data_IF_571892961547
#
_entry.id   IF_571892961547
#
_cell.length_a   1.000
_cell.length_b   1.000
_cell.length_c   1.000
_cell.angle_alpha   90.00
_cell.angle_beta   90.00
_cell.angle_gamma   90.00
#
_symmetry.space_group_name_H-M   'P 1'
#
loop_
_entity.id
_entity.type
_entity.pdbx_description
1 polymer ?
#
# COMPACT_ATOMS: atom_id res chain seq x y z
N UNK A 1 5.06 -12.35 22.48
CA UNK A 1 4.37 -11.28 21.62
C UNK A 1 5.17 -11.06 20.72
N UNK A 2 4.90 -11.62 19.30
CA UNK A 2 6.39 -11.18 18.03
C UNK A 2 6.17 -9.96 17.35
N UNK A 3 7.23 -9.39 17.05
CA UNK A 3 7.06 -8.14 16.51
C UNK A 3 5.72 -7.95 14.95
N UNK A 4 5.23 -7.18 15.07
CA UNK A 4 4.17 -6.83 14.10
C UNK A 4 4.39 -6.05 13.01
N UNK A 5 6.08 -6.63 12.11
CA UNK A 5 6.70 -6.51 11.00
C UNK A 5 6.30 -7.12 10.21
N UNK A 6 6.35 -6.07 8.99
CA UNK A 6 6.66 -7.06 7.71
C UNK A 6 7.94 -7.16 7.26
N UNK A 7 8.63 -8.33 6.98
CA UNK A 7 9.80 -8.52 6.90
C UNK A 7 10.22 -9.41 5.72
N UNK A 8 11.51 -9.16 4.83
CA UNK A 8 11.91 -9.87 3.79
C UNK A 8 11.58 -9.77 2.45
N UNK A 9 11.79 -10.18 1.53
CA UNK A 9 11.57 -9.48 0.30
C UNK A 9 11.62 -10.71 -0.64
N UNK A 10 10.31 -10.62 -1.70
CA UNK A 10 9.09 -11.62 -2.45
C UNK A 10 9.33 -10.91 -3.93
N UNK A 11 9.75 -12.09 -4.95
CA UNK A 11 9.47 -11.57 -6.24
C UNK A 11 8.76 -12.63 -6.54
N UNK A 12 7.41 -11.96 -7.40
CA UNK A 12 5.98 -12.45 -7.83
C UNK A 12 6.01 -11.21 -9.19
N UNK A 13 4.77 -12.59 -9.99
CA UNK A 13 4.34 -11.77 -11.31
C UNK A 13 2.65 -11.60 -10.55
N UNK A 14 2.72 -9.78 -11.32
CA UNK A 14 1.44 -9.68 -11.22
C UNK A 14 0.06 -10.66 -12.64
N UNK A 15 -0.47 -11.32 -12.31
CA UNK A 15 -1.40 -12.35 -13.42
C UNK A 15 -2.07 -12.01 -14.58
N UNK A 16 -2.98 -11.91 -15.33
CA UNK A 16 -3.65 -11.13 -16.43
C UNK A 16 -4.34 -10.73 -15.73
N UNK A 17 -5.04 -11.36 -14.87
CA UNK A 17 -6.28 -10.28 -13.61
C UNK A 17 -5.83 -9.19 -13.16
N UNK A 18 -4.68 -9.27 -13.09
CA UNK A 18 -4.12 -7.75 -11.91
C UNK A 18 -4.20 -8.39 -10.23
N UNK A 19 -4.06 -9.21 -10.04
CA UNK A 19 -4.01 -10.69 -9.43
C UNK A 19 -1.93 -10.58 -8.21
N UNK A 20 -1.98 -10.60 -7.13
CA UNK A 20 -0.92 -10.69 -7.07
C UNK A 20 -1.24 -11.52 -5.91
N UNK A 21 0.06 -12.67 -5.60
CA UNK A 21 -0.22 -13.41 -4.59
C UNK A 21 0.54 -12.89 -3.46
N UNK A 22 -0.09 -12.84 -2.49
CA UNK A 22 0.59 -12.78 -1.17
C UNK A 22 1.89 -13.61 -0.47
N UNK A 23 3.03 -13.16 -0.51
CA UNK A 23 3.84 -14.29 0.24
C UNK A 23 3.32 -14.73 1.66
N UNK A 24 3.57 -16.08 1.52
CA UNK A 24 2.63 -17.29 2.49
C UNK A 24 2.77 -16.60 4.25
N UNK A 25 4.43 -15.69 4.20
CA UNK A 25 4.76 -15.63 5.32
C UNK A 25 3.85 -14.17 6.28
N UNK A 26 3.28 -13.77 5.04
CA UNK A 26 2.79 -12.59 5.71
C UNK A 26 1.00 -12.58 5.70
N UNK A 27 0.70 -13.72 5.63
CA UNK A 27 -0.76 -14.37 5.23
C UNK A 27 -1.52 -13.72 6.71
N UNK A 28 -0.99 -14.33 8.27
CA UNK A 28 -1.09 -13.91 9.24
C UNK A 28 -1.42 -12.36 9.37
N UNK A 29 -0.69 -11.63 9.32
CA UNK A 29 -0.28 -10.22 9.54
C UNK A 29 -1.54 -9.94 8.67
N UNK A 30 -1.42 -10.12 7.60
CA UNK A 30 -2.58 -9.23 6.40
C UNK A 30 -3.68 -9.65 6.52
N UNK A 31 -4.38 -10.71 7.37
CA UNK A 31 -5.86 -10.80 8.01
C UNK A 31 -5.77 -10.11 9.20
N UNK A 32 -4.91 -9.73 10.21
CA UNK A 32 -5.14 -9.40 11.36
C UNK A 32 -4.98 -7.82 10.77
N UNK A 33 -4.31 -7.05 10.29
CA UNK A 33 -4.16 -5.93 10.14
C UNK A 33 -5.78 -5.45 9.04
N UNK A 34 -6.26 -5.98 8.68
CA UNK A 34 -7.36 -5.59 7.53
C UNK A 34 -8.21 -4.47 8.09
N UNK A 35 -8.53 -3.39 7.25
CA UNK A 35 -8.67 -3.38 5.91
C UNK A 35 -6.84 -2.60 5.81
N UNK A 36 -6.89 -2.75 3.90
CA UNK A 36 -5.27 -1.97 3.91
C UNK A 36 -5.96 -1.13 2.43
N UNK A 37 -5.01 -0.30 2.62
CA UNK A 37 -4.90 0.75 1.46
C UNK A 37 -3.76 0.44 0.29
N UNK A 38 -4.07 0.45 -1.27
CA UNK A 38 -3.10 0.64 -1.92
C UNK A 38 -2.64 2.44 -1.65
N UNK A 39 -1.49 2.65 -1.89
CA UNK A 39 -0.87 4.43 -1.98
C UNK A 39 0.42 4.61 -2.18
N UNK A 40 0.35 5.33 -3.26
CA UNK A 40 1.19 6.12 -4.20
C UNK A 40 1.64 7.58 -3.82
N UNK A 41 2.45 8.16 -3.67
CA UNK A 41 2.60 9.43 -3.30
C UNK A 41 3.78 9.66 -4.86
N UNK A 42 3.86 10.94 -5.22
CA UNK A 42 4.41 11.56 -6.86
C UNK A 42 6.18 11.22 -6.32
N UNK A 43 6.66 10.98 -5.43
CA UNK A 43 7.97 11.03 -4.91
C UNK A 43 8.49 9.70 -4.31
N UNK A 44 7.19 8.84 -4.40
CA UNK A 44 7.98 7.39 -4.00
C UNK A 44 8.10 6.52 -5.61
N UNK A 45 8.64 5.52 -5.98
CA UNK A 45 8.88 5.00 -6.71
C UNK A 45 8.16 3.75 -7.07
N UNK A 46 8.03 3.60 -5.79
CA UNK A 46 6.75 2.09 -5.63
C UNK A 46 5.32 2.39 -4.87
N UNK A 47 4.69 1.24 -5.39
CA UNK A 47 3.39 0.93 -4.72
C UNK A 47 3.34 0.66 -3.12
N UNK A 48 3.06 1.36 -1.71
CA UNK A 48 2.83 1.04 -0.42
C UNK A 48 1.76 -0.02 -0.21
N UNK A 49 1.33 -0.98 0.22
CA UNK A 49 0.28 -1.28 0.79
C UNK A 49 0.81 -1.38 2.42
N UNK A 50 -0.33 -0.12 2.65
CA UNK A 50 -0.67 0.14 4.33
C UNK A 50 -1.78 -0.25 4.71
N UNK A 51 -1.64 -1.20 6.07
CA UNK A 51 -2.62 -0.94 6.98
C UNK A 51 -3.39 0.07 6.98
N UNK A 52 -4.94 0.23 7.85
CA UNK A 52 -5.72 1.45 8.01
C UNK A 52 -4.99 2.46 9.29
N UNK A 53 -4.63 1.34 9.90
CA UNK A 53 -4.27 1.80 11.25
C UNK A 53 -2.98 2.78 11.25
N UNK A 54 -2.35 2.56 9.80
CA UNK A 54 -0.70 3.25 9.92
C UNK A 54 -0.87 4.56 8.59
N UNK A 55 -1.75 3.96 7.88
CA UNK A 55 -1.91 5.28 6.73
C UNK A 55 -1.54 6.68 7.45
N UNK A 56 -2.08 7.32 8.28
CA UNK A 56 -1.88 8.47 8.69
C UNK A 56 -0.78 9.03 8.99
N UNK A 57 0.03 8.27 9.94
CA UNK A 57 0.99 8.31 9.83
C UNK A 57 2.43 7.95 8.97
N UNK A 58 2.24 7.00 8.00
CA UNK A 58 2.70 7.01 6.71
C UNK A 58 2.35 7.82 5.69
N UNK A 59 1.58 8.61 5.33
CA UNK A 59 1.22 10.13 4.82
C UNK A 59 2.10 10.97 5.09
N UNK A 60 1.97 11.65 6.48
CA UNK A 60 2.51 12.35 7.32
C UNK A 60 4.49 12.36 7.14
N UNK A 61 4.67 11.46 6.92
CA UNK A 61 6.28 10.89 6.83
C UNK A 61 6.76 11.69 5.05
N UNK A 62 5.78 11.36 4.46
CA UNK A 62 5.96 11.90 3.00
C UNK A 62 4.94 13.62 2.43
N UNK A 63 4.43 13.60 3.54
CA UNK A 63 3.82 15.27 2.94
C UNK A 63 3.92 16.29 3.92
N UNK A 64 4.71 16.13 4.79
CA UNK A 64 4.97 16.68 6.01
C UNK A 64 3.66 16.94 7.28
N UNK A 65 3.62 17.60 8.30
CA UNK A 65 2.73 18.08 9.63
C UNK A 65 1.49 18.32 8.73
N UNK A 66 0.66 17.48 8.66
CA UNK A 66 -1.04 17.85 8.13
C UNK A 66 -1.29 17.90 9.75
N UNK A 67 -2.60 18.80 9.84
CA UNK A 67 -3.45 19.44 11.13
C UNK A 67 -3.51 18.51 11.38
N UNK A 68 -4.28 17.80 12.55
CA UNK A 68 -4.88 17.04 13.84
C UNK A 68 -5.79 16.80 12.57
N UNK A 69 -6.85 15.81 12.50
CA UNK A 69 -7.99 15.41 12.49
C UNK A 69 -8.91 15.71 12.86
N UNK A 70 -8.76 16.57 14.71
CA UNK A 70 -9.49 17.04 15.74
C UNK A 70 -9.35 18.74 15.40
N UNK A 71 -8.18 19.00 14.64
CA UNK A 71 -7.84 20.34 14.43
C UNK A 71 -8.78 20.77 13.09
N UNK A 72 -9.08 19.86 12.16
CA UNK A 72 -10.41 19.99 10.94
C UNK A 72 -11.20 19.77 10.84
N UNK A 73 -11.98 20.04 12.23
CA UNK A 73 -13.05 19.57 12.49
C UNK A 73 -13.60 18.23 12.36
N UNK A 74 -13.10 16.87 11.94
CA UNK A 74 -13.18 15.54 11.92
C UNK A 74 -13.46 15.08 13.13
N UNK A 75 -14.62 14.23 13.23
CA UNK A 75 -15.50 13.44 14.37
C UNK A 75 -14.51 12.54 15.33
N UNK A 76 -15.10 12.48 16.47
CA UNK A 76 -14.27 11.80 17.53
C UNK A 76 -14.16 10.16 17.25
N UNK A 77 -14.88 10.51 16.37
CA UNK A 77 -14.60 8.55 15.95
C UNK A 77 -13.02 8.56 15.01
N UNK A 78 -12.11 7.34 15.25
CA UNK A 78 -10.82 7.43 14.63
C UNK A 78 -10.70 6.63 13.00
N UNK A 79 -12.59 6.06 12.81
CA UNK A 79 -12.39 5.54 11.56
C UNK A 79 -12.77 6.61 10.29
N UNK A 80 -13.98 7.44 10.65
CA UNK A 80 -14.33 8.61 10.36
C UNK A 80 -13.06 9.66 10.01
N UNK A 81 -12.30 9.97 11.10
CA UNK A 81 -11.48 10.96 10.61
C UNK A 81 -10.26 10.26 9.63
N UNK A 82 -10.15 9.42 9.77
CA UNK A 82 -9.20 8.52 8.65
C UNK A 82 -9.49 8.67 6.91
N UNK A 83 -11.29 8.53 6.88
CA UNK A 83 -11.44 8.65 6.14
C UNK A 83 -11.92 9.79 5.53
N UNK A 84 -12.61 10.80 6.45
CA UNK A 84 -12.15 12.30 6.45
C UNK A 84 -11.38 13.19 6.14
N UNK A 85 -10.06 12.68 6.92
CA UNK A 85 -8.91 12.91 6.13
C UNK A 85 -8.66 12.72 4.94
N UNK A 86 -8.59 11.27 4.61
CA UNK A 86 -8.74 10.77 3.17
C UNK A 86 -9.41 11.52 2.55
N UNK A 87 -10.76 12.49 2.07
CA UNK A 87 -11.14 12.90 1.41
C UNK A 87 -10.76 14.57 1.51
N UNK A 88 -11.02 14.95 2.75
CA UNK A 88 -9.51 16.18 2.18
C UNK A 88 -8.77 16.43 1.69
N UNK A 89 -7.45 15.04 1.84
CA UNK A 89 -6.52 14.47 0.94
C UNK A 89 -7.03 14.53 -0.47
N UNK A 90 -7.90 14.23 -1.00
CA UNK A 90 -8.35 13.90 -2.71
C UNK A 90 -9.01 15.19 -3.00
N UNK A 91 -9.62 16.31 -1.89
CA UNK A 91 -10.20 17.34 -2.58
C UNK A 91 -8.67 18.25 -2.15
N UNK A 92 -7.57 18.28 -1.66
CA UNK A 92 -6.32 19.38 -1.72
C UNK A 92 -5.47 18.87 -3.09
N UNK A 93 -5.79 19.74 -4.10
CA UNK A 93 -5.07 19.84 -5.24
C UNK A 93 -4.77 18.47 -6.33
N UNK A 94 -4.99 18.61 -7.09
CA UNK A 94 -4.24 17.18 -7.64
C UNK A 94 -2.77 16.47 -8.41
N UNK A 95 -2.27 16.43 -7.35
CA UNK A 95 -0.81 16.69 -6.95
C UNK A 95 -0.97 15.57 -5.91
N UNK A 96 -1.66 15.46 -4.99
CA UNK A 96 -1.97 14.53 -3.70
C UNK A 96 -2.18 12.81 -4.02
N UNK A 97 -1.22 12.18 -2.96
CA UNK A 97 -0.90 11.03 -3.14
C UNK A 97 -2.30 10.07 -4.05
N UNK A 98 -2.37 9.22 -4.40
CA UNK A 98 -3.29 8.08 -4.90
C UNK A 98 -3.49 7.30 -4.06
N UNK A 99 -4.98 7.28 -3.38
CA UNK A 99 -5.12 6.18 -2.60
C UNK A 99 -6.14 5.33 -2.59
N UNK A 100 -6.33 4.27 -2.41
CA UNK A 100 -7.47 3.22 -3.14
C UNK A 100 -8.19 2.17 -1.87
N UNK A 101 -9.07 2.12 -1.27
CA UNK A 101 -9.05 1.13 -0.38
C UNK A 101 -9.46 -0.52 -0.92
N UNK A 102 -8.43 -1.52 0.03
CA UNK A 102 -7.96 -2.44 -0.59
C UNK A 102 -7.90 -3.55 0.53
N UNK A 103 -8.01 -5.12 0.26
CA UNK A 103 -7.60 -6.03 1.42
C UNK A 103 -7.73 -6.94 0.26
N UNK A 104 -6.03 -7.31 1.11
CA UNK A 104 -5.76 -9.22 0.44
C UNK A 104 -6.89 -10.21 1.25
N UNK A 105 -7.24 -10.87 -0.18
CA UNK A 105 -8.63 -11.99 0.10
C UNK A 105 -7.94 -13.50 0.53
N UNK A 106 -7.89 -14.14 1.74
CA UNK A 106 -7.42 -15.75 2.00
C UNK A 106 -8.78 -16.70 0.65
N UNK A 107 -7.94 -17.11 -0.46
CA UNK A 107 -8.29 -18.09 -0.87
C UNK A 107 -7.96 -19.66 -0.45
N UNK A 108 -8.40 -20.78 -1.54
CA UNK A 108 -7.91 -21.94 -1.14
C UNK A 108 -6.86 -22.38 -1.47
N UNK A 109 -6.22 -21.94 -2.81
CA UNK A 109 -4.31 -21.66 -2.54
C UNK A 109 -3.46 -20.76 -1.82
N UNK A 110 -4.30 -19.91 -1.48
CA UNK A 110 -3.48 -18.89 -0.46
C UNK A 110 -4.10 -17.62 -0.50
N UNK A 111 -3.22 -16.15 -0.29
CA UNK A 111 -3.80 -14.74 -0.24
C UNK A 111 -3.71 -14.32 -1.33
N UNK A 112 -4.53 -13.16 -2.00
CA UNK A 112 -4.50 -12.75 -3.18
C UNK A 112 -4.57 -11.22 -3.02
N UNK A 113 -4.02 -10.14 -3.76
CA UNK A 113 -4.09 -8.72 -3.57
C UNK A 113 -4.80 -8.94 -4.73
N UNK A 114 -5.95 -8.08 -5.15
CA UNK A 114 -6.47 -7.66 -6.51
C UNK A 114 -6.53 -6.03 -6.77
N UNK A 115 -5.08 -6.29 -7.53
CA UNK A 115 -4.98 -4.54 -8.18
C UNK A 115 -6.48 -4.16 -8.46
N UNK A 116 -6.65 -3.00 -8.43
CA UNK A 116 -7.93 -2.11 -8.86
C UNK A 116 -7.57 -2.11 -10.45
N UNK A 117 -9.25 -2.88 -11.06
CA UNK A 117 -8.89 -2.34 -12.86
C UNK A 117 -8.98 -1.28 -13.12
N UNK A 118 -9.80 0.00 -12.72
CA UNK A 118 -9.62 1.04 -13.02
C UNK A 118 -9.01 1.76 -12.80
N UNK A 119 -8.02 2.64 -13.54
CA UNK A 119 -7.55 3.89 -12.65
C UNK A 119 -5.92 3.44 -12.60
N UNK A 120 -5.24 4.54 -12.16
CA UNK A 120 -3.87 4.95 -12.03
C UNK A 120 -2.97 3.71 -11.18
N UNK A 121 -3.38 2.47 -10.64
CA UNK A 121 -2.86 1.74 -10.10
C UNK A 121 -2.27 0.37 -10.81
N UNK A 122 -3.49 0.38 -11.72
CA UNK A 122 -3.14 -0.67 -12.93
C UNK A 122 -2.21 -0.27 -14.08
N UNK A 123 -1.29 0.85 -14.22
CA UNK A 123 -0.43 1.37 -15.26
C UNK A 123 0.85 0.98 -14.75
N UNK A 124 0.44 1.25 -12.77
CA UNK A 124 2.12 0.83 -12.02
C UNK A 124 2.33 -0.52 -11.62
N UNK A 125 1.04 -1.51 -11.67
CA UNK A 125 1.52 -2.94 -11.56
C UNK A 125 0.56 -3.51 -12.89
N UNK A 126 1.85 -3.69 -13.52
CA UNK A 126 1.64 -4.28 -14.82
C UNK A 126 1.61 -5.76 -15.13
N UNK A 127 -0.03 -6.20 -15.74
CA UNK A 127 -0.15 -7.57 -15.62
C UNK A 127 1.18 -8.58 -16.37
N UNK A 128 1.19 -9.29 -16.04
CA UNK A 128 2.21 -10.48 -16.83
C UNK A 128 3.52 -9.87 -16.10
N UNK A 129 3.82 -9.03 -15.67
CA UNK A 129 5.20 -8.36 -15.46
C UNK A 129 5.50 -8.94 -14.05
N UNK A 130 6.88 -8.61 -13.55
CA UNK A 130 7.46 -9.22 -12.15
C UNK A 130 7.23 -7.90 -11.52
N UNK A 131 6.73 -8.17 -10.16
CA UNK A 131 6.60 -7.12 -9.01
C UNK A 131 7.67 -7.30 -8.00
N UNK A 132 8.89 -7.09 -7.32
CA UNK A 132 9.12 -7.11 -6.36
C UNK A 132 8.72 -6.73 -4.48
N UNK A 133 8.54 -7.39 -3.93
CA UNK A 133 7.26 -6.91 -2.41
C UNK A 133 8.54 -7.15 -1.57
N UNK A 134 8.74 -5.72 -1.19
CA UNK A 134 9.69 -5.94 0.06
C UNK A 134 8.56 -5.18 1.52
N UNK A 135 8.83 -6.03 2.54
CA UNK A 135 8.11 -5.54 4.19
C UNK A 135 9.07 -4.92 4.37
N UNK A 136 8.59 -3.35 4.35
CA UNK A 136 9.38 -2.40 5.86
C UNK A 136 8.57 -2.21 6.78
N UNK A 137 8.56 -2.88 7.71
CA UNK A 137 7.98 -2.57 9.11
C UNK A 137 6.43 -2.65 9.27
N UNK A 138 6.06 -1.48 8.92
CA UNK A 138 4.82 -1.36 8.96
C UNK A 138 3.76 -1.70 7.43
N UNK A 139 4.35 -1.44 6.15
CA UNK A 139 3.68 -1.58 5.43
C UNK A 139 4.72 -2.78 4.11
N UNK A 140 4.07 -2.90 2.83
CA UNK A 140 4.84 -3.41 1.95
C UNK A 140 4.89 -2.39 0.77
N UNK A 141 6.08 -2.21 0.33
CA UNK A 141 6.41 -1.67 -0.90
C UNK A 141 6.35 -2.91 -1.88
N UNK A 142 5.94 -2.23 -3.16
CA UNK A 142 5.65 -2.91 -4.24
C UNK A 142 6.10 -2.46 -5.24
N UNK A 143 7.35 -2.78 -5.85
CA UNK A 143 7.71 -2.27 -7.37
C UNK A 143 7.72 -3.26 -8.37
N UNK A 144 7.56 -2.54 -9.82
CA UNK A 144 7.73 -3.02 -10.85
C UNK A 144 9.04 -3.08 -11.11
N UNK A 145 9.41 -4.82 -11.17
CA UNK A 145 10.16 -5.32 -11.80
C UNK A 145 10.89 -6.27 -10.70
N UNK A 146 11.97 -7.29 -11.02
CA UNK A 146 12.80 -8.20 -10.21
C UNK A 146 13.43 -7.07 -9.27
N UNK A 147 14.19 -7.42 -8.26
CA UNK A 147 15.11 -7.03 -6.93
C UNK A 147 15.98 -7.07 -7.93
N UNK A 148 16.52 -7.84 -8.58
CA UNK A 148 17.85 -7.20 -9.36
C UNK A 148 17.67 -5.86 -10.30
N UNK A 149 16.84 -5.39 -10.93
CA UNK A 149 16.09 -4.51 -11.67
C UNK A 149 16.05 -3.03 -10.83
N UNK A 150 15.75 -3.56 -9.38
CA UNK A 150 15.59 -2.45 -8.76
C UNK A 150 16.87 -1.85 -8.48
N UNK A 151 17.68 -2.97 -7.82
CA UNK A 151 18.98 -2.74 -7.08
C UNK A 151 19.69 -1.69 -8.74
N UNK A 152 19.66 -2.15 -9.70
CA UNK A 152 20.16 -1.55 -10.81
C UNK A 152 20.05 -0.01 -11.07
N UNK A 153 18.67 0.13 -10.65
CA UNK A 153 17.95 1.90 -10.80
C UNK A 153 18.75 2.48 -9.68
N UNK A 154 19.10 1.93 -8.27
CA UNK A 154 19.42 2.53 -7.49
C UNK A 154 21.01 2.72 -7.12
N UNK A 155 21.71 1.86 -8.33
CA UNK A 155 23.30 2.19 -7.96
C UNK A 155 23.84 3.65 -9.01
N UNK A 156 22.74 3.90 -9.70
CA UNK A 156 23.59 5.19 -10.14
C UNK A 156 22.87 6.14 -9.75
#
# INVERSE_FOLDING_TARGET
MGLEIFTGTYTRSVDKKGRIWMPKPWENKLTQNDPFYLFKAPQLDYVSLIPEKDLLKHYRAFFGAMPNPIELGLSQNPRENVRGALRLLESLVGWGPNIVNISPRKKSIGMRLQVPKDGFFRSLLIPDEAVSMIGINDHIAIYQGTLQEIEARYRT
#
